data_IF_824695328359
#
_entry.id   IF_824695328359
#
_cell.length_a   1.000
_cell.length_b   1.000
_cell.length_c   1.000
_cell.angle_alpha   90.00
_cell.angle_beta   90.00
_cell.angle_gamma   90.00
#
_symmetry.space_group_name_H-M   'P 1'
#
loop_
_entity.id
_entity.type
_entity.pdbx_description
1 polymer ?
#
# COMPACT_ATOMS: atom_id res chain seq x y z
N UNK A 1 3.98 10.91 24.71
CA UNK A 1 3.12 12.34 24.74
C UNK A 1 1.58 12.56 24.40
N UNK A 2 1.05 13.05 25.14
CA UNK A 2 -0.91 13.07 24.93
C UNK A 2 -0.75 13.70 23.65
N UNK A 3 -1.17 12.85 22.53
CA UNK A 3 -1.56 13.11 21.11
C UNK A 3 -2.41 14.65 21.19
N UNK A 4 -2.68 15.81 20.53
CA UNK A 4 -3.78 16.91 20.76
C UNK A 4 -4.71 16.54 19.52
N UNK A 5 -4.97 15.11 19.34
CA UNK A 5 -6.02 14.79 18.33
C UNK A 5 -7.28 15.16 18.91
N UNK A 6 -8.32 15.55 18.09
CA UNK A 6 -9.58 15.63 18.61
C UNK A 6 -10.18 13.88 18.28
N UNK A 7 -11.25 13.74 19.80
CA UNK A 7 -11.58 12.52 19.91
C UNK A 7 -12.33 12.18 17.93
N UNK A 8 -12.33 10.79 17.44
CA UNK A 8 -13.08 10.76 16.89
C UNK A 8 -14.77 10.86 16.77
N UNK A 9 -15.47 11.57 16.19
CA UNK A 9 -17.16 12.01 16.39
C UNK A 9 -17.88 10.81 15.74
N UNK A 10 -17.35 9.87 14.48
CA UNK A 10 -17.92 9.40 13.86
C UNK A 10 -19.27 8.55 14.56
N UNK A 11 -20.18 8.11 14.33
CA UNK A 11 -21.33 6.99 15.38
C UNK A 11 -20.63 5.31 15.60
N UNK A 12 -19.40 4.59 14.52
CA UNK A 12 -19.22 3.50 14.15
C UNK A 12 -17.85 3.52 14.82
N UNK A 13 -17.24 2.26 15.61
CA UNK A 13 -16.04 2.00 15.07
C UNK A 13 -15.68 1.41 13.47
N UNK A 14 -14.37 2.25 12.53
CA UNK A 14 -14.16 2.06 11.36
C UNK A 14 -12.40 1.78 11.35
N UNK A 15 -12.00 0.74 10.07
CA UNK A 15 -10.74 0.75 9.66
C UNK A 15 -10.51 1.69 8.78
N UNK A 16 -9.45 2.28 8.72
CA UNK A 16 -8.76 3.21 7.96
C UNK A 16 -7.11 2.41 7.62
N UNK A 17 -7.13 2.25 6.53
CA UNK A 17 -5.46 2.00 6.21
C UNK A 17 -4.83 3.31 5.53
N UNK A 18 -3.84 3.60 5.62
CA UNK A 18 -3.02 4.33 4.72
C UNK A 18 -1.85 3.58 4.15
N UNK A 19 -1.61 3.61 2.90
CA UNK A 19 -0.99 2.66 1.69
C UNK A 19 0.05 3.87 0.68
N UNK A 20 1.55 3.71 0.75
CA UNK A 20 2.28 4.51 0.54
C UNK A 20 2.53 3.18 -0.60
N UNK A 21 2.57 2.85 -1.76
CA UNK A 21 3.26 2.39 -2.76
C UNK A 21 4.53 3.00 -3.54
N UNK A 22 5.74 3.19 -3.02
CA UNK A 22 7.27 3.78 -4.08
C UNK A 22 7.43 3.08 -5.47
N UNK A 23 8.34 3.92 -5.88
CA UNK A 23 9.03 3.18 -6.50
C UNK A 23 9.90 2.60 -6.03
N UNK A 24 10.97 2.68 -4.55
CA UNK A 24 11.97 1.87 -4.30
C UNK A 24 10.99 1.54 -3.03
N UNK A 25 10.24 1.68 -2.30
CA UNK A 25 10.03 1.61 -1.17
C UNK A 25 8.67 1.55 -0.86
N UNK A 26 7.73 0.91 -0.27
CA UNK A 26 6.70 0.60 0.44
C UNK A 26 6.21 0.96 1.96
N UNK A 27 5.27 1.58 2.13
CA UNK A 27 4.63 1.59 3.96
C UNK A 27 3.14 1.66 3.60
N UNK A 28 3.08 1.02 5.13
CA UNK A 28 1.52 0.73 5.27
C UNK A 28 1.49 1.35 7.15
N UNK A 29 0.13 1.80 6.99
CA UNK A 29 -0.22 2.51 8.54
C UNK A 29 -1.84 1.69 8.91
N UNK A 30 -2.44 1.41 10.27
CA UNK A 30 -3.43 1.16 10.22
C UNK A 30 -4.08 2.00 11.24
N UNK A 31 -5.16 2.84 11.21
CA UNK A 31 -6.21 3.22 12.22
C UNK A 31 -7.22 2.75 12.25
N UNK A 32 -7.69 2.44 13.77
CA UNK A 32 -8.86 2.04 13.92
C UNK A 32 -9.52 3.13 14.98
N UNK A 33 -10.55 3.37 14.11
CA UNK A 33 -11.34 5.08 15.04
C UNK A 33 -12.39 4.38 15.63
N UNK A 34 -12.34 4.98 16.77
CA UNK A 34 -12.97 4.28 17.88
C UNK A 34 -14.22 5.67 18.41
N UNK A 35 -14.90 5.83 18.43
CA UNK A 35 -15.76 6.92 18.38
C UNK A 35 -15.77 7.78 20.14
N UNK A 36 -15.17 8.67 20.43
CA UNK A 36 -15.04 9.02 21.39
C UNK A 36 -13.50 9.13 21.92
N UNK A 37 -12.82 8.68 21.13
CA UNK A 37 -10.67 7.84 21.28
C UNK A 37 -10.32 8.78 19.99
N UNK A 38 -9.46 9.62 20.55
CA UNK A 38 -8.14 10.06 20.10
C UNK A 38 -8.04 9.08 18.84
N UNK A 39 -7.71 9.39 17.69
CA UNK A 39 -7.16 8.39 16.57
C UNK A 39 -5.74 8.09 17.03
N UNK A 40 -5.19 7.16 16.96
CA UNK A 40 -3.90 6.54 16.96
C UNK A 40 -3.72 5.41 15.64
N UNK A 41 -2.45 6.12 14.90
CA UNK A 41 -1.79 5.24 13.68
C UNK A 41 -0.81 4.27 14.42
N UNK A 42 -0.85 3.01 13.71
CA UNK A 42 0.07 1.90 13.77
C UNK A 42 0.67 1.60 12.57
N UNK A 43 2.52 2.16 12.48
CA UNK A 43 2.99 1.55 11.27
C UNK A 43 2.80 -0.09 11.44
N UNK A 44 2.70 -0.22 10.17
CA UNK A 44 3.49 -1.88 9.91
C UNK A 44 5.18 -2.16 10.15
N UNK A 45 5.63 -2.12 10.94
CA UNK A 45 6.93 -2.42 11.36
C UNK A 45 7.58 -3.17 10.72
N UNK A 46 6.89 -4.80 10.89
CA UNK A 46 6.92 -6.20 10.82
C UNK A 46 6.72 -6.18 9.19
N UNK A 47 7.76 -6.64 8.55
CA UNK A 47 7.26 -7.19 6.98
C UNK A 47 7.71 -8.45 6.58
N UNK A 48 7.02 -9.69 6.10
CA UNK A 48 7.85 -10.76 5.71
C UNK A 48 9.50 -10.97 5.62
N UNK A 49 9.93 -11.62 6.34
CA UNK A 49 11.84 -12.24 5.86
C UNK A 49 12.45 -10.61 5.72
N UNK A 50 11.69 -9.56 6.47
CA UNK A 50 12.41 -8.19 6.62
C UNK A 50 13.89 -8.73 8.10
N UNK A 51 14.62 -7.96 8.13
CA UNK A 51 15.54 -8.56 9.17
C UNK A 51 15.98 -7.42 10.66
N UNK A 52 15.22 -5.92 10.28
CA UNK A 52 15.28 -5.57 11.64
C UNK A 52 13.50 -4.51 11.19
N UNK A 53 13.02 -4.62 12.18
CA UNK A 53 11.92 -3.63 11.76
C UNK A 53 11.83 -2.50 11.40
N UNK A 54 11.20 -2.07 10.10
CA UNK A 54 10.99 -0.73 9.25
C UNK A 54 9.87 -0.85 8.65
N UNK A 55 9.56 0.64 8.97
CA UNK A 55 8.24 0.86 8.56
C UNK A 55 8.29 0.67 6.78
N UNK A 56 9.34 1.15 6.21
CA UNK A 56 9.83 0.70 4.80
C UNK A 56 9.78 -0.50 4.52
N UNK A 57 9.33 -0.79 3.58
CA UNK A 57 9.19 -2.26 2.79
C UNK A 57 9.98 -1.79 1.13
N UNK A 58 10.84 -3.21 0.44
CA UNK A 58 11.17 -2.98 -1.04
C UNK A 58 9.79 -3.03 -1.55
N UNK A 59 9.94 -1.84 -2.69
CA UNK A 59 8.76 -2.37 -3.75
C UNK A 59 9.01 -3.45 -4.77
N UNK A 60 9.66 -4.58 -4.60
CA UNK A 60 10.01 -5.21 -5.63
C UNK A 60 9.01 -6.65 -5.26
N UNK A 61 8.97 -7.56 -6.74
CA UNK A 61 8.24 -8.69 -7.30
C UNK A 61 8.90 -9.73 -7.41
N UNK A 62 9.28 -10.74 -7.35
CA UNK A 62 9.58 -12.18 -8.37
C UNK A 62 8.52 -12.75 -8.99
N UNK A 63 8.78 -12.88 -9.72
CA UNK A 63 7.54 -13.55 -11.61
C UNK A 63 8.16 -14.51 -11.48
N UNK A 64 7.49 -15.94 -11.31
CA UNK A 64 8.09 -17.19 -12.01
C UNK A 64 7.20 -16.84 -13.59
N UNK A 65 8.01 -17.53 -14.65
CA UNK A 65 7.32 -17.69 -16.09
C UNK A 65 5.96 -17.96 -16.41
N UNK A 66 5.34 -18.42 -15.25
CA UNK A 66 4.12 -17.79 -15.51
C UNK A 66 3.43 -17.38 -15.41
N UNK A 67 4.14 -16.06 -15.02
CA UNK A 67 3.77 -15.08 -14.40
C UNK A 67 3.02 -14.73 -13.13
N UNK A 68 3.47 -15.99 -11.86
CA UNK A 68 2.60 -16.00 -10.85
C UNK A 68 3.80 -15.02 -9.97
N UNK A 69 3.40 -14.33 -8.76
CA UNK A 69 4.24 -13.60 -7.75
C UNK A 69 4.70 -15.03 -7.04
N UNK A 70 6.10 -14.80 -6.27
CA UNK A 70 6.68 -15.91 -5.51
C UNK A 70 6.96 -15.41 -4.37
N UNK A 71 8.15 -14.27 -4.59
CA UNK A 71 8.07 -13.42 -3.27
C UNK A 71 7.75 -11.90 -3.99
N UNK A 72 7.62 -11.09 -2.35
CA UNK A 72 6.98 -9.76 -2.42
C UNK A 72 7.66 -9.25 -1.28
N UNK A 73 8.57 -7.64 -1.43
CA UNK A 73 9.02 -7.00 -0.15
C UNK A 73 10.29 -7.13 -0.08
N UNK A 74 10.79 -7.61 1.44
CA UNK A 74 11.86 -7.89 1.73
C UNK A 74 12.23 -9.30 0.93
N UNK A 75 11.46 -10.06 1.07
CA UNK A 75 12.22 -10.94 0.93
C UNK A 75 12.37 -11.76 -0.25
N UNK A 76 12.32 -10.45 -1.50
CA UNK A 76 13.23 -10.57 -2.91
C UNK A 76 14.45 -10.12 -2.37
N UNK A 77 15.12 -9.53 -1.74
CA UNK A 77 16.53 -9.81 -1.13
C UNK A 77 16.91 -10.72 -0.51
N UNK A 78 16.32 -11.68 0.00
CA UNK A 78 16.41 -12.76 0.39
C UNK A 78 17.59 -13.38 -0.23
N UNK A 79 18.87 -14.70 0.65
CA UNK A 79 19.33 -15.43 0.07
C UNK A 79 18.67 -16.58 -0.94
N UNK A 80 17.72 -17.32 -0.26
CA UNK A 80 16.93 -18.22 -0.66
C UNK A 80 16.26 -18.18 -1.76
N UNK A 81 15.26 -16.76 -2.06
CA UNK A 81 14.74 -16.31 -3.11
C UNK A 81 15.54 -15.94 -3.94
N UNK A 82 16.87 -15.52 -4.15
CA UNK A 82 17.78 -15.08 -5.20
C UNK A 82 18.47 -16.26 -5.55
N UNK A 83 18.36 -17.23 -4.63
CA UNK A 83 18.91 -19.10 -5.10
C UNK A 83 17.74 -19.71 -5.90
N UNK A 84 16.41 -19.26 -5.34
CA UNK A 84 15.41 -20.08 -6.22
C UNK A 84 14.92 -19.05 -7.56
N UNK A 85 15.37 -17.87 -7.51
CA UNK A 85 15.06 -16.89 -8.70
C UNK A 85 16.36 -17.44 -9.72
N UNK A 86 17.62 -17.84 -9.44
CA UNK A 86 18.43 -18.18 -10.15
C UNK A 86 18.12 -19.39 -11.26
N UNK A 87 17.21 -20.40 -9.61
CA UNK A 87 17.33 -21.87 -10.64
C UNK A 87 16.03 -21.95 -11.34
N UNK A 88 15.28 -21.23 -10.98
CA UNK A 88 13.76 -21.37 -11.41
C UNK A 88 13.18 -20.40 -12.35
N UNK A 89 14.68 -19.54 -12.69
CA UNK A 89 14.48 -18.31 -13.75
C UNK A 89 13.14 -17.29 -13.57
N UNK A 90 13.40 -16.82 -12.42
CA UNK A 90 12.24 -15.88 -11.65
C UNK A 90 12.41 -14.60 -12.26
N UNK A 91 11.81 -13.66 -12.84
CA UNK A 91 11.68 -12.31 -13.37
C UNK A 91 11.65 -11.02 -12.14
N UNK A 92 12.18 -10.36 -11.48
CA UNK A 92 12.75 -9.14 -11.28
C UNK A 92 11.69 -8.24 -11.90
N UNK A 93 10.81 -7.82 -11.02
CA UNK A 93 9.78 -6.77 -11.24
C UNK A 93 10.86 -5.60 -10.32
N UNK A 94 11.37 -4.50 -10.40
CA UNK A 94 11.76 -3.46 -9.79
C UNK A 94 11.55 -1.61 -10.73
N UNK A 95 10.95 -1.29 -9.81
CA UNK A 95 11.00 -0.21 -10.56
C UNK A 95 9.23 0.38 -11.11
N UNK A 96 8.70 -0.67 -10.94
CA UNK A 96 7.47 -1.17 -11.83
C UNK A 96 6.72 0.18 -11.79
N UNK A 97 6.40 0.78 -10.52
CA UNK A 97 6.05 2.26 -10.31
C UNK A 97 5.84 3.34 -11.91
N UNK A 98 7.04 2.81 -12.06
CA UNK A 98 7.33 4.72 -13.15
C UNK A 98 6.34 3.77 -14.57
N UNK A 99 5.79 2.90 -14.80
CA UNK A 99 5.24 2.43 -16.00
C UNK A 99 3.90 2.76 -15.63
N UNK A 100 3.34 3.32 -14.19
CA UNK A 100 2.32 4.27 -14.17
C UNK A 100 2.09 5.77 -14.25
N UNK A 101 3.30 6.32 -14.32
CA UNK A 101 3.71 7.30 -14.63
C UNK A 101 3.08 8.14 -16.14
N UNK A 102 2.08 9.37 -15.46
CA UNK A 102 1.71 10.01 -16.57
C UNK A 102 2.47 10.36 -17.75
N UNK A 103 1.86 10.38 -19.27
CA UNK A 103 2.32 10.53 -19.78
C UNK A 103 2.82 12.21 -20.20
N UNK A 104 1.23 13.13 -19.74
CA UNK A 104 1.52 14.63 -19.75
C UNK A 104 2.64 15.07 -18.87
N UNK A 105 2.92 14.56 -18.03
CA UNK A 105 3.88 14.99 -16.66
C UNK A 105 5.06 15.46 -17.71
N UNK A 106 6.15 16.49 -17.20
CA UNK A 106 7.27 16.60 -17.83
C UNK A 106 8.11 15.30 -17.75
N UNK A 107 9.55 14.77 -19.13
CA UNK A 107 10.47 13.54 -18.86
C UNK A 107 11.30 14.24 -17.32
N UNK A 108 11.66 13.36 -16.31
CA UNK A 108 12.71 13.70 -15.67
C UNK A 108 13.85 13.87 -16.55
N UNK A 109 14.26 14.79 -16.93
CA UNK A 109 15.38 16.01 -17.38
C UNK A 109 16.61 15.56 -16.79
N UNK A 110 17.29 15.03 -17.35
CA UNK A 110 18.90 14.73 -16.84
C UNK A 110 18.47 13.39 -16.43
N UNK A 111 17.75 12.40 -16.15
CA UNK A 111 17.70 11.04 -15.73
C UNK A 111 17.44 10.06 -16.89
N UNK A 112 18.19 9.79 -18.03
CA UNK A 112 18.05 8.54 -18.39
C UNK A 112 18.18 7.46 -17.63
N UNK A 113 17.02 7.17 -16.58
CA UNK A 113 16.96 5.75 -16.18
C UNK A 113 16.48 4.76 -17.33
N UNK A 114 17.20 3.49 -17.28
CA UNK A 114 16.69 2.60 -18.15
C UNK A 114 16.03 1.93 -17.23
N UNK A 115 14.27 1.91 -17.62
CA UNK A 115 13.68 1.21 -16.78
C UNK A 115 13.74 -0.33 -16.87
N UNK A 116 13.90 -1.22 -15.78
CA UNK A 116 13.77 -2.54 -16.31
C UNK A 116 12.75 -3.56 -16.96
N UNK A 117 12.33 -3.78 -18.16
CA UNK A 117 11.38 -4.42 -18.25
C UNK A 117 10.47 -5.49 -17.59
N UNK A 118 8.98 -5.19 -17.77
CA UNK A 118 7.99 -5.77 -16.99
C UNK A 118 8.07 -7.27 -17.36
N UNK A 119 8.06 -7.91 -16.73
CA UNK A 119 7.55 -9.92 -16.61
C UNK A 119 6.74 -9.66 -18.28
N UNK A 120 7.09 -10.40 -19.27
CA UNK A 120 6.38 -10.93 -20.04
C UNK A 120 4.57 -10.64 -20.39
N UNK A 121 4.77 -11.59 -19.19
CA UNK A 121 2.77 -11.56 -18.67
C UNK A 121 2.35 -10.66 -17.83
N UNK A 122 2.80 -9.83 -17.24
CA UNK A 122 2.35 -9.27 -16.64
C UNK A 122 2.63 -7.79 -16.93
N UNK A 123 1.43 -6.79 -16.64
CA UNK A 123 1.04 -5.35 -17.02
C UNK A 123 0.95 -5.25 -15.71
N UNK A 124 1.70 -3.57 -15.75
CA UNK A 124 2.27 -2.72 -14.38
C UNK A 124 0.99 -2.51 -13.36
N UNK A 125 -0.21 -2.56 -14.10
CA UNK A 125 -1.69 -2.72 -13.03
C UNK A 125 -1.78 -4.11 -12.55
N UNK A 126 -1.30 -5.33 -13.35
CA UNK A 126 -1.44 -6.78 -12.84
C UNK A 126 -0.21 -6.55 -10.97
N UNK A 127 0.96 -5.75 -11.52
CA UNK A 127 2.13 -5.77 -10.39
C UNK A 127 1.84 -5.07 -9.04
N UNK A 128 1.09 -3.89 -9.26
CA UNK A 128 0.07 -3.22 -8.48
C UNK A 128 -0.54 -3.81 -8.02
N UNK A 129 -1.72 -4.68 -8.35
CA UNK A 129 -2.90 -5.04 -7.89
C UNK A 129 -1.97 -6.43 -6.87
N UNK A 130 -1.04 -7.49 -7.62
CA UNK A 130 -0.34 -8.10 -6.45
C UNK A 130 0.55 -7.56 -5.28
N UNK A 131 0.63 -6.84 -5.48
CA UNK A 131 1.91 -5.79 -4.44
C UNK A 131 0.60 -5.28 -3.12
N UNK A 132 -0.65 -5.02 -3.77
CA UNK A 132 -1.53 -4.37 -2.87
C UNK A 132 -2.26 -5.43 -2.07
N UNK A 133 -2.34 -6.81 -2.70
CA UNK A 133 -2.45 -7.46 -2.07
C UNK A 133 -1.84 -8.71 -1.21
N UNK A 134 -0.25 -8.19 -1.37
CA UNK A 134 0.95 -8.42 -0.07
C UNK A 134 0.19 -7.44 1.08
N UNK A 135 -0.05 -5.96 0.54
CA UNK A 135 0.15 -5.23 1.66
C UNK A 135 -1.24 -5.86 2.96
N UNK A 136 -2.43 -5.89 1.90
CA UNK A 136 -3.72 -6.43 2.67
C UNK A 136 -3.43 -7.72 3.13
N UNK A 137 -2.67 -8.67 3.48
CA UNK A 137 -2.32 -9.66 3.92
C UNK A 137 -1.20 -9.17 5.17
N UNK A 138 -0.25 -8.20 5.38
CA UNK A 138 0.29 -7.90 6.32
C UNK A 138 -0.67 -6.70 7.14
N UNK A 139 -1.43 -6.08 6.69
CA UNK A 139 -2.45 -5.41 7.34
C UNK A 139 -3.19 -6.24 8.02
N UNK A 140 -4.19 -7.46 7.93
CA UNK A 140 -4.21 -8.68 8.12
C UNK A 140 -3.68 -8.96 9.47
N UNK A 141 -2.31 -9.33 9.47
CA UNK A 141 -1.51 -10.04 10.41
C UNK A 141 -1.09 -8.84 11.20
N UNK A 142 -1.00 -7.70 11.10
CA UNK A 142 -1.16 -7.15 12.17
C UNK A 142 -2.26 -6.67 12.97
N UNK A 143 -3.58 -6.22 12.68
CA UNK A 143 -4.60 -6.16 13.10
C UNK A 143 -4.93 -7.23 13.97
N UNK A 144 -4.92 -8.26 13.02
CA UNK A 144 -5.03 -10.10 14.08
C UNK A 144 -4.04 -10.09 15.36
N UNK A 145 -3.41 -9.60 15.29
CA UNK A 145 -2.19 -9.98 16.34
C UNK A 145 -1.65 -8.82 17.07
N UNK A 146 -1.94 -7.51 16.82
CA UNK A 146 -1.38 -6.59 17.59
C UNK A 146 -3.11 -6.14 18.52
N UNK A 147 -4.56 -6.68 18.61
CA UNK A 147 -5.43 -6.56 19.05
C UNK A 147 -5.82 -7.99 20.02
N UNK A 148 -6.34 -7.92 20.95
CA UNK A 148 -6.76 -8.92 22.31
C UNK A 148 -7.91 -9.82 21.08
N UNK A 149 -9.06 -9.25 20.76
CA UNK A 149 -9.85 -9.32 19.65
C UNK A 149 -9.68 -9.47 18.15
N UNK A 150 -8.38 -9.27 17.50
CA UNK A 150 -7.96 -8.62 16.58
C UNK A 150 -8.56 -10.00 15.15
N UNK A 151 -9.03 -10.75 15.38
CA UNK A 151 -9.73 -11.52 14.51
C UNK A 151 -11.22 -11.12 14.37
N UNK A 152 -12.02 -11.02 15.60
CA UNK A 152 -13.19 -10.56 15.37
C UNK A 152 -13.15 -8.97 14.52
N UNK A 153 -12.12 -7.84 15.16
CA UNK A 153 -11.89 -6.90 14.87
C UNK A 153 -12.02 -6.45 13.19
N UNK A 154 -10.65 -7.46 12.77
CA UNK A 154 -10.46 -7.58 10.92
C UNK A 154 -12.17 -7.70 10.27
N UNK A 155 -12.70 -9.19 10.54
CA UNK A 155 -13.56 -9.02 10.12
C UNK A 155 -15.12 -8.59 10.24
N UNK A 156 -15.47 -7.90 10.97
CA UNK A 156 -16.24 -7.28 11.02
C UNK A 156 -16.04 -5.72 10.38
N UNK A 157 -14.47 -5.12 10.22
CA UNK A 157 -14.46 -3.92 9.69
C UNK A 157 -14.01 -3.84 8.19
N UNK A 158 -13.46 -4.88 7.97
CA UNK A 158 -12.98 -5.29 6.74
C UNK A 158 -13.14 -5.09 5.12
N UNK A 159 -14.58 -5.29 5.75
CA UNK A 159 -15.28 -4.87 4.23
C UNK A 159 -15.70 -3.80 3.98
N UNK A 160 -15.73 -2.83 4.95
CA UNK A 160 -16.32 -1.16 5.39
C UNK A 160 -15.02 -0.69 5.62
N UNK A 161 -13.50 -0.79 5.30
CA UNK A 161 -12.13 0.13 5.40
C UNK A 161 -12.24 0.61 4.42
N UNK A 162 -11.81 1.85 4.61
CA UNK A 162 -11.75 3.46 4.06
C UNK A 162 -9.52 3.03 3.42
N UNK A 163 -9.49 3.35 2.64
CA UNK A 163 -8.35 3.24 1.96
C UNK A 163 -7.43 4.47 1.55
N UNK A 164 -6.70 4.88 1.86
CA UNK A 164 -5.71 6.18 1.51
C UNK A 164 -4.42 5.59 0.87
N UNK A 165 -4.62 6.07 -0.32
CA UNK A 165 -3.55 5.64 -1.00
C UNK A 165 -2.66 7.22 -1.36
N UNK A 166 -1.90 7.41 -1.30
CA UNK A 166 -0.53 8.18 -1.77
C UNK A 166 -0.41 8.36 -2.94
N UNK A 167 -0.11 9.58 -3.85
CA UNK A 167 0.24 9.62 -4.80
C UNK A 167 0.88 10.58 -5.31
N UNK A 168 2.25 10.59 -6.02
CA UNK A 168 2.84 12.01 -6.69
C UNK A 168 2.03 12.52 -7.16
N UNK A 169 2.41 14.04 -7.23
CA UNK A 169 1.47 15.43 -7.41
C UNK A 169 1.33 15.23 -9.04
N UNK A 170 0.11 15.76 -9.48
CA UNK A 170 -0.66 15.45 -10.41
C UNK A 170 -1.00 14.05 -10.87
N UNK A 171 -0.97 13.08 -10.26
CA UNK A 171 -2.00 11.76 -10.23
C UNK A 171 -2.95 12.16 -10.47
N UNK A 172 -3.60 12.64 -11.55
CA UNK A 172 -5.67 12.28 -10.70
C UNK A 172 -6.07 11.69 -12.19
N UNK A 173 -7.67 12.02 -11.99
CA UNK A 173 -8.26 11.63 -12.81
C UNK A 173 -7.89 9.69 -13.31
N UNK A 174 -7.52 9.62 -14.34
CA UNK A 174 -7.39 8.43 -15.09
C UNK A 174 -6.66 7.36 -13.83
N UNK A 175 -5.23 7.95 -13.30
CA UNK A 175 -4.21 7.51 -12.76
C UNK A 175 -4.83 7.06 -11.51
N UNK A 176 -5.80 8.15 -10.98
CA UNK A 176 -6.51 7.28 -9.68
C UNK A 176 -7.63 6.40 -10.38
N UNK A 177 -8.33 6.52 -11.10
CA UNK A 177 -9.02 5.59 -11.80
C UNK A 177 -8.38 4.28 -12.09
N UNK A 178 -7.50 3.57 -12.51
CA UNK A 178 -6.30 2.45 -12.35
C UNK A 178 -6.17 2.28 -10.95
N UNK A 179 -5.30 2.99 -10.14
CA UNK A 179 -5.39 2.80 -8.75
C UNK A 179 -6.39 2.25 -8.24
N UNK A 180 -7.47 2.27 -8.04
CA UNK A 180 -8.99 2.17 -7.64
C UNK A 180 -9.02 0.84 -8.26
N UNK A 181 -9.06 0.26 -9.21
CA UNK A 181 -9.07 -0.44 -10.25
C UNK A 181 -8.25 -1.64 -9.58
N UNK A 182 -6.63 -1.66 -9.30
CA UNK A 182 -6.15 -2.26 -8.84
C UNK A 182 -6.34 -2.54 -7.35
N UNK A 183 -7.16 -2.15 -6.60
CA UNK A 183 -7.11 -1.91 -5.46
C UNK A 183 -8.75 -3.01 -4.81
N UNK A 184 -9.30 -3.00 -5.78
CA UNK A 184 -10.61 -3.60 -6.27
C UNK A 184 -10.32 -5.18 -6.55
N UNK A 185 -9.23 -5.43 -7.44
CA UNK A 185 -8.40 -6.52 -7.83
C UNK A 185 -7.77 -7.10 -6.96
N UNK A 186 -7.22 -6.46 -6.09
CA UNK A 186 -6.06 -6.93 -4.89
C UNK A 186 -6.89 -7.51 -4.06
N UNK A 187 -8.39 -7.43 -4.12
CA UNK A 187 -9.18 -7.64 -2.93
C UNK A 187 -9.18 -6.49 -1.94
N UNK A 188 -8.02 -5.45 -1.74
CA UNK A 188 -8.38 -4.74 -0.69
C UNK A 188 -9.57 -3.67 -0.37
N UNK A 189 -10.36 -3.78 -1.32
CA UNK A 189 -11.72 -2.75 -1.16
C UNK A 189 -12.70 -3.39 -2.24
N UNK A 190 -13.54 -3.56 -1.64
CA UNK A 190 -15.01 -4.20 -2.27
C UNK A 190 -15.57 -2.74 -3.29
N UNK A 191 -15.18 -1.77 -3.37
CA UNK A 191 -15.39 -0.96 -4.24
C UNK A 191 -14.24 0.01 -3.82
N UNK A 192 -14.14 0.65 -5.34
CA UNK A 192 -13.02 1.89 -5.40
C UNK A 192 -13.40 3.25 -4.99
N UNK A 193 -14.83 3.26 -4.41
CA UNK A 193 -15.21 4.44 -4.02
C UNK A 193 -15.02 4.70 -2.18
N UNK A 194 -13.96 3.41 -1.75
CA UNK A 194 -13.34 3.27 -0.57
C UNK A 194 -12.17 3.66 -0.66
N UNK A 195 -11.19 3.94 -1.72
CA UNK A 195 -10.46 4.65 -1.84
C UNK A 195 -10.11 5.87 -2.02
N UNK A 196 -9.53 6.27 -1.30
CA UNK A 196 -9.15 7.95 -1.35
C UNK A 196 -7.53 8.25 -1.63
N UNK A 197 -7.46 9.48 -2.24
CA UNK A 197 -5.85 10.18 -2.80
C UNK A 197 -5.34 10.78 -2.32
N UNK A 198 -4.38 10.86 -1.16
CA UNK A 198 -3.40 12.32 -0.91
C UNK A 198 -2.21 11.90 -2.06
N UNK A 199 -2.22 13.37 -1.84
CA UNK A 199 -0.15 13.73 -2.35
C UNK A 199 0.85 13.22 -1.21
N UNK A 200 1.80 12.90 -1.83
CA UNK A 200 3.16 13.02 -0.92
C UNK A 200 3.35 13.92 -0.25
N UNK A 201 3.12 15.34 -0.70
CA UNK A 201 3.39 16.63 -0.57
C UNK A 201 2.09 16.85 0.47
N UNK A 202 1.23 16.38 0.25
CA UNK A 202 0.23 16.94 1.68
C UNK A 202 0.48 16.02 2.85
N UNK A 203 1.10 14.54 2.60
CA UNK A 203 1.08 13.66 3.36
C UNK A 203 2.63 14.38 4.78
N UNK A 204 3.60 14.76 3.67
CA UNK A 204 5.10 15.52 4.26
C UNK A 204 4.79 16.53 5.06
N UNK A 205 3.47 17.14 4.28
CA UNK A 205 3.19 18.27 5.50
C UNK A 205 2.08 18.40 6.66
N UNK A 206 1.57 16.47 6.90
CA UNK A 206 1.09 16.10 8.11
C UNK A 206 -0.55 16.62 7.61
N UNK A 207 -0.68 16.19 6.61
CA UNK A 207 -2.22 16.36 6.21
C UNK A 207 -3.30 15.21 6.44
N UNK A 208 -2.56 14.39 6.82
CA UNK A 208 -3.22 12.71 7.20
C UNK A 208 -4.09 12.96 8.09
N UNK A 209 -4.08 13.70 8.95
CA UNK A 209 -5.29 13.88 10.26
C UNK A 209 -6.51 14.64 9.75
N UNK A 210 -6.45 15.83 9.39
CA UNK A 210 -7.42 15.79 8.40
C UNK A 210 -8.23 15.82 7.31
N UNK A 211 -7.52 15.00 6.91
CA UNK A 211 -8.77 14.08 5.80
C UNK A 211 -9.44 12.79 6.99
N UNK A 212 -8.46 12.14 7.93
CA UNK A 212 -9.22 10.84 8.63
C UNK A 212 -10.55 11.51 9.75
N UNK A 213 -10.67 12.57 9.90
CA UNK A 213 -11.29 13.25 10.94
C UNK A 213 -12.65 13.86 10.04
N UNK A 214 -12.34 14.48 8.84
CA UNK A 214 -13.48 14.98 7.98
C UNK A 214 -14.38 14.18 7.53
N UNK A 215 -13.96 13.33 7.18
CA UNK A 215 -14.55 11.69 6.19
C UNK A 215 -16.33 11.42 6.34
N UNK A 216 -17.30 12.26 7.07
CA UNK A 216 -18.52 12.05 7.05
C UNK A 216 -19.47 13.05 7.79
N UNK A 217 -18.71 14.78 7.49
CA UNK A 217 -19.57 15.90 7.70
C UNK A 217 -20.55 15.83 6.55
N UNK A 218 -20.73 15.41 5.72
CA UNK A 218 -21.52 15.53 4.34
C UNK A 218 -22.07 14.53 3.81
#
# INVERSE_FOLDING_TARGET
MRSNRRPYQGPRTQLVVSIDIGTTFSAASVCILQPGTPPVFEEILRWPKQANPDAKVPSLVYYDSSGKPRCLGAETDSPDAKAEADEEGWIKAEWWKLYLRPDYLPKINGIEIEIPELPPSRTVNDIFADFLEYVKGQLQVHVTSSHGNGESLWNSLYRNMDVVLTTPNGWEGRHQHRMREAATAAGLVIRGTQVKFLTEAEVAAGSWWHYTLRWRSS
#
